data_IF_997103959341
#
_entry.id   IF_997103959341
#
_cell.length_a   1.000
_cell.length_b   1.000
_cell.length_c   1.000
_cell.angle_alpha   90.00
_cell.angle_beta   90.00
_cell.angle_gamma   90.00
#
_symmetry.space_group_name_H-M   'P 1'
#
loop_
_entity.id
_entity.type
_entity.pdbx_description
1 polymer ?
#
# COMPACT_ATOMS: atom_id res chain seq x y z
N UNK A 1 30.56 13.61 -7.42
CA UNK A 1 29.92 12.76 -6.61
C UNK A 1 28.56 12.71 -6.64
N UNK A 2 27.79 12.19 -7.99
CA UNK A 2 26.57 12.41 -8.38
C UNK A 2 25.92 10.96 -7.63
N UNK A 3 24.79 11.21 -6.56
CA UNK A 3 24.41 9.93 -6.13
C UNK A 3 22.70 9.90 -7.39
N UNK A 4 22.80 8.52 -8.13
CA UNK A 4 22.19 8.14 -9.02
C UNK A 4 20.55 7.86 -8.39
N UNK A 5 19.62 8.88 -8.81
CA UNK A 5 18.04 9.36 -8.73
C UNK A 5 17.35 8.19 -8.45
N UNK A 6 17.99 6.96 -9.17
CA UNK A 6 17.01 5.75 -9.46
C UNK A 6 16.91 4.72 -8.48
N UNK A 7 17.60 3.99 -7.52
CA UNK A 7 17.44 2.81 -7.00
C UNK A 7 16.22 2.43 -5.78
N UNK A 8 15.62 3.70 -5.43
CA UNK A 8 14.77 2.72 -4.46
C UNK A 8 13.38 2.30 -5.21
N UNK A 9 12.93 2.53 -6.35
CA UNK A 9 12.08 1.51 -7.16
C UNK A 9 12.52 0.28 -7.45
N UNK A 10 13.64 0.27 -7.04
CA UNK A 10 14.10 -1.29 -7.78
C UNK A 10 14.42 -1.87 -6.16
N UNK A 11 14.62 -1.40 -4.88
CA UNK A 11 14.38 -1.78 -3.49
C UNK A 11 13.12 -2.11 -3.34
N UNK A 12 12.46 -1.32 -3.91
CA UNK A 12 10.65 -1.99 -3.22
C UNK A 12 10.44 -3.32 -4.71
N UNK A 13 11.48 -3.99 -5.05
CA UNK A 13 11.19 -4.43 -6.25
C UNK A 13 11.49 -5.92 -5.37
N UNK A 14 12.52 -5.89 -4.54
CA UNK A 14 13.50 -6.69 -3.94
C UNK A 14 12.10 -7.14 -2.36
N UNK A 15 11.12 -6.77 -2.31
CA UNK A 15 10.46 -7.06 -1.52
C UNK A 15 9.23 -7.79 -2.13
N UNK A 16 9.11 -7.29 -3.29
CA UNK A 16 8.26 -8.22 -4.31
C UNK A 16 8.73 -9.26 -5.04
N UNK A 17 10.16 -10.16 -5.24
CA UNK A 17 10.86 -10.92 -5.56
C UNK A 17 10.89 -12.17 -4.51
N UNK A 18 10.99 -11.74 -3.11
CA UNK A 18 11.02 -12.88 -2.39
C UNK A 18 9.42 -13.17 -2.07
N UNK A 19 8.37 -12.44 -2.45
CA UNK A 19 7.03 -13.13 -1.99
C UNK A 19 6.62 -13.81 -3.27
N UNK A 20 6.89 -13.74 -4.76
CA UNK A 20 6.65 -14.31 -5.51
C UNK A 20 7.30 -15.85 -5.72
N UNK A 21 8.04 -16.04 -4.87
CA UNK A 21 8.63 -17.37 -4.98
C UNK A 21 7.86 -18.48 -4.28
N UNK A 22 7.31 -18.18 -2.85
CA UNK A 22 6.40 -18.51 -2.55
C UNK A 22 5.20 -19.30 -2.71
N UNK A 23 4.23 -18.04 -4.15
CA UNK A 23 3.36 -18.28 -4.36
C UNK A 23 2.78 -19.44 -5.63
N UNK A 24 4.02 -20.16 -6.01
CA UNK A 24 3.93 -21.05 -7.10
C UNK A 24 3.71 -22.54 -6.63
N UNK A 25 3.24 -22.39 -5.37
CA UNK A 25 2.97 -23.79 -4.93
C UNK A 25 1.49 -24.35 -4.72
N UNK A 26 0.30 -23.24 -4.68
CA UNK A 26 -0.73 -23.41 -4.11
C UNK A 26 -1.58 -23.60 -5.16
N UNK A 27 -1.58 -23.15 -6.58
CA UNK A 27 -2.57 -23.15 -7.34
C UNK A 27 -3.05 -24.52 -7.93
N UNK A 28 -3.89 -25.23 -7.31
CA UNK A 28 -4.72 -25.87 -7.47
C UNK A 28 -6.20 -26.62 -6.33
N UNK A 29 -6.88 -25.77 -6.72
CA UNK A 29 -8.50 -25.89 -6.82
C UNK A 29 -9.05 -24.16 -6.01
N UNK A 30 -10.04 -23.62 -6.64
CA UNK A 30 -11.24 -23.77 -6.88
C UNK A 30 -11.56 -22.77 -7.66
N UNK A 31 -13.14 -22.77 -7.91
CA UNK A 31 -13.56 -22.32 -9.11
C UNK A 31 -14.30 -21.15 -8.50
N UNK A 32 -14.68 -19.80 -9.31
CA UNK A 32 -15.79 -19.04 -9.17
C UNK A 32 -16.32 -18.17 -7.95
N UNK A 33 -16.10 -17.01 -8.28
CA UNK A 33 -17.46 -15.93 -7.90
C UNK A 33 -16.85 -14.48 -8.66
N UNK A 34 -17.61 -13.84 -9.01
CA UNK A 34 -17.16 -12.15 -9.53
C UNK A 34 -18.01 -11.59 -8.27
N UNK A 35 -16.81 -10.78 -7.75
CA UNK A 35 -17.12 -9.71 -6.15
C UNK A 35 -16.47 -8.31 -6.60
N UNK A 36 -17.25 -7.49 -6.47
CA UNK A 36 -17.05 -6.29 -6.38
C UNK A 36 -15.89 -5.52 -5.71
N UNK A 37 -14.14 -4.71 -6.05
CA UNK A 37 -13.66 -3.94 -5.10
C UNK A 37 -14.05 -3.02 -4.42
N UNK A 38 -15.17 -3.53 -3.20
CA UNK A 38 -14.73 -3.27 -2.03
C UNK A 38 -13.80 -3.60 -0.98
N UNK A 39 -13.14 -2.64 -0.83
CA UNK A 39 -11.77 -2.80 0.16
C UNK A 39 -12.83 -2.93 1.22
N UNK A 40 -12.93 -3.99 1.71
CA UNK A 40 -14.28 -3.96 3.19
C UNK A 40 -13.77 -3.33 4.31
N UNK A 41 -14.05 -2.81 4.98
CA UNK A 41 -13.90 -2.18 5.92
C UNK A 41 -14.09 -2.89 6.90
N UNK A 42 -14.88 -3.93 6.91
CA UNK A 42 -14.88 -5.25 7.73
C UNK A 42 -13.77 -5.88 7.92
N UNK A 43 -12.62 -6.24 7.20
CA UNK A 43 -12.14 -7.44 7.44
C UNK A 43 -10.73 -6.50 8.66
N UNK A 44 -10.85 -5.82 9.43
CA UNK A 44 -10.05 -5.04 10.25
C UNK A 44 -10.81 -5.61 11.56
N UNK A 45 -11.48 -5.75 11.32
CA UNK A 45 -13.05 -6.45 12.75
C UNK A 45 -12.39 -8.09 12.79
N UNK A 46 -11.13 -8.20 13.21
CA UNK A 46 -11.39 -9.21 14.76
C UNK A 46 -10.20 -9.94 14.83
N UNK A 47 -9.58 -9.06 15.99
CA UNK A 47 -8.90 -10.31 17.03
C UNK A 47 -8.71 -9.63 18.37
N UNK A 48 -10.02 -9.32 19.01
CA UNK A 48 -10.07 -9.13 20.42
C UNK A 48 -10.35 -10.26 21.12
N UNK A 49 -9.74 -11.23 21.89
CA UNK A 49 -9.99 -12.53 22.76
C UNK A 49 -10.35 -11.44 23.96
N UNK A 50 -11.40 -12.37 24.19
CA UNK A 50 -12.21 -13.09 25.61
C UNK A 50 -12.34 -11.88 26.14
N UNK A 51 -13.82 -11.50 26.53
CA UNK A 51 -14.32 -11.39 27.59
C UNK A 51 -15.66 -9.99 27.44
N UNK A 52 -16.72 -10.25 27.77
CA UNK A 52 -18.01 -9.57 28.26
C UNK A 52 -18.75 -7.90 27.29
N UNK A 53 -19.55 -7.87 27.10
CA UNK A 53 -20.20 -7.00 26.65
C UNK A 53 -20.34 -5.74 26.00
N UNK A 54 -20.79 -5.95 24.89
CA UNK A 54 -21.20 -4.54 24.20
C UNK A 54 -20.68 -3.05 24.15
N UNK A 55 -19.52 -3.05 23.51
CA UNK A 55 -18.95 -1.64 23.54
C UNK A 55 -18.57 -2.26 21.43
N UNK A 56 -19.10 -0.86 20.76
CA UNK A 56 -18.53 -0.28 19.64
C UNK A 56 -16.73 -1.02 19.63
N UNK A 57 -16.63 -1.74 18.53
CA UNK A 57 -15.26 -1.74 18.26
C UNK A 57 -14.52 -0.57 17.75
N UNK A 58 -14.08 0.31 18.95
CA UNK A 58 -13.62 1.50 18.63
C UNK A 58 -12.24 1.23 17.68
N UNK A 59 -12.48 2.12 16.53
CA UNK A 59 -11.27 2.06 15.60
C UNK A 59 -10.21 2.82 16.40
N UNK A 60 -9.04 2.35 16.32
CA UNK A 60 -7.77 2.95 17.00
C UNK A 60 -7.27 4.38 16.28
N UNK A 61 -7.57 5.36 16.54
CA UNK A 61 -6.78 6.35 16.53
C UNK A 61 -5.65 6.54 17.08
N UNK A 62 -3.95 7.13 15.45
CA UNK A 62 -2.99 6.97 15.97
C UNK A 62 -2.56 8.40 16.06
N UNK A 63 -1.92 9.10 17.30
CA UNK A 63 -1.34 10.53 16.47
C UNK A 63 -0.02 10.91 15.64
N UNK A 64 0.02 11.53 15.44
CA UNK A 64 1.27 11.85 14.91
C UNK A 64 2.71 11.90 15.99
N UNK A 65 2.27 12.34 16.80
CA UNK A 65 3.31 12.38 18.02
C UNK A 65 3.45 10.40 18.69
N UNK A 66 2.29 9.96 18.91
CA UNK A 66 2.39 8.55 18.92
C UNK A 66 3.36 7.69 18.10
N UNK A 67 2.63 7.74 16.72
CA UNK A 67 3.60 7.39 15.55
C UNK A 67 5.14 7.69 15.57
N UNK A 68 5.54 8.80 15.59
CA UNK A 68 6.81 9.15 15.80
C UNK A 68 7.71 8.51 16.98
N UNK A 69 6.78 8.68 18.11
CA UNK A 69 7.91 7.34 19.05
C UNK A 69 8.31 5.90 18.66
N UNK A 70 7.69 5.27 18.07
CA UNK A 70 7.54 4.23 17.12
C UNK A 70 7.94 3.90 15.97
N UNK A 71 9.86 4.77 16.23
CA UNK A 71 10.93 4.49 15.27
C UNK A 71 11.63 3.25 15.86
N UNK A 72 11.85 3.03 16.48
CA UNK A 72 12.65 2.07 17.10
C UNK A 72 14.24 2.31 17.49
N UNK A 73 14.13 3.90 17.85
CA UNK A 73 15.51 4.42 18.02
C UNK A 73 15.33 4.56 20.04
N UNK A 74 16.17 4.68 20.80
CA UNK A 74 16.49 4.73 22.41
C UNK A 74 15.84 3.28 22.61
N UNK A 75 16.43 2.27 22.07
CA UNK A 75 16.64 0.90 22.63
C UNK A 75 14.50 0.45 22.73
N UNK A 76 13.89 1.59 21.34
CA UNK A 76 12.55 1.06 21.42
C UNK A 76 12.40 -0.69 20.12
N UNK A 77 11.16 -1.14 20.71
CA UNK A 77 11.10 -2.54 19.68
C UNK A 77 10.28 -2.08 18.90
N UNK A 78 9.35 -1.31 18.82
CA UNK A 78 8.45 -1.13 18.34
C UNK A 78 8.67 -0.11 17.07
N UNK A 79 8.42 -0.35 16.09
CA UNK A 79 8.35 0.05 14.59
C UNK A 79 6.80 0.00 13.55
N UNK A 80 6.72 1.10 13.80
CA UNK A 80 5.12 1.71 12.94
C UNK A 80 5.50 2.04 11.41
N UNK A 81 4.22 1.79 10.57
CA UNK A 81 4.49 2.76 9.52
C UNK A 81 3.09 3.26 9.15
N UNK A 82 2.86 4.35 8.62
CA UNK A 82 1.59 4.83 8.25
C UNK A 82 1.58 5.06 6.74
N UNK A 83 0.79 4.49 5.85
CA UNK A 83 0.63 4.45 4.22
C UNK A 83 -1.23 4.81 4.27
N UNK A 84 -1.23 6.00 3.93
CA UNK A 84 -2.71 6.64 3.68
C UNK A 84 -3.65 6.91 4.54
N UNK A 85 -2.85 7.13 5.41
CA UNK A 85 -3.23 7.19 6.88
C UNK A 85 -3.63 5.64 7.78
N UNK A 86 -3.23 4.43 6.99
CA UNK A 86 -3.49 3.47 7.93
C UNK A 86 -1.94 2.81 8.54
N UNK A 87 -2.02 2.39 9.68
CA UNK A 87 -0.70 2.29 10.24
C UNK A 87 -0.61 0.93 10.56
N UNK A 88 0.59 0.58 10.05
CA UNK A 88 1.05 -1.22 10.32
C UNK A 88 1.85 -1.03 11.05
N UNK A 89 2.35 -1.90 12.19
CA UNK A 89 3.36 -2.57 12.77
C UNK A 89 4.39 -3.42 12.43
N UNK A 90 5.52 -3.16 11.76
CA UNK A 90 6.63 -3.62 11.09
C UNK A 90 7.47 -3.80 11.68
N UNK A 91 7.23 -4.03 13.06
CA UNK A 91 8.36 -4.61 14.41
C UNK A 91 8.88 -6.28 13.78
N UNK A 92 8.25 -6.68 13.00
CA UNK A 92 8.26 -8.03 12.58
C UNK A 92 9.69 -7.78 11.70
N UNK A 93 9.98 -7.17 10.66
CA UNK A 93 11.11 -6.60 9.86
C UNK A 93 11.80 -6.15 10.41
N UNK A 94 12.68 -6.13 11.33
CA UNK A 94 13.74 -5.41 11.91
C UNK A 94 14.77 -5.23 10.82
N UNK A 95 14.83 -6.27 9.99
CA UNK A 95 15.71 -6.31 8.77
C UNK A 95 15.88 -5.20 8.00
N UNK A 96 14.31 -4.77 7.98
CA UNK A 96 14.23 -3.33 6.72
C UNK A 96 13.92 -2.09 7.74
N UNK A 97 13.41 -2.30 8.45
CA UNK A 97 12.63 -0.84 8.96
C UNK A 97 13.76 -0.75 11.08
N UNK A 98 14.53 -1.14 10.76
CA UNK A 98 15.21 -1.02 12.85
C UNK A 98 16.50 0.12 11.90
N UNK A 99 16.74 0.72 13.72
CA UNK A 99 18.03 1.97 13.13
C UNK A 99 19.23 1.24 11.85
N UNK A 100 19.42 2.21 11.22
CA UNK A 100 19.97 2.19 10.33
C UNK A 100 20.32 1.34 9.14
N UNK A 101 19.05 0.63 8.97
CA UNK A 101 18.43 -0.85 7.81
C UNK A 101 17.88 0.62 6.80
N UNK A 102 17.87 0.12 5.59
CA UNK A 102 17.77 0.79 4.36
C UNK A 102 16.15 1.15 4.34
N UNK A 103 15.32 0.76 5.31
CA UNK A 103 13.38 1.58 4.90
C UNK A 103 13.32 2.17 6.32
N UNK A 104 14.46 1.98 7.19
CA UNK A 104 14.49 3.12 8.52
C UNK A 104 13.69 4.12 8.44
N UNK A 105 13.96 4.70 7.27
CA UNK A 105 13.18 6.02 7.25
C UNK A 105 11.87 6.01 7.23
N UNK A 106 11.35 5.20 7.02
CA UNK A 106 9.56 4.61 6.71
C UNK A 106 9.18 4.95 8.80
N UNK A 107 10.01 4.06 9.47
CA UNK A 107 9.79 3.80 10.85
C UNK A 107 9.42 5.18 11.52
N UNK A 108 8.32 5.21 12.52
CA UNK A 108 7.57 6.40 12.85
C UNK A 108 6.56 7.38 12.01
N UNK A 109 6.27 7.11 10.73
CA UNK A 109 6.52 7.99 9.77
C UNK A 109 5.58 8.12 9.31
N UNK A 110 4.97 8.88 8.11
CA UNK A 110 3.25 8.86 7.48
C UNK A 110 4.67 8.65 5.86
N UNK A 111 4.55 7.36 5.51
CA UNK A 111 5.35 7.21 4.42
C UNK A 111 4.38 7.42 2.64
N UNK A 112 3.05 8.00 2.75
CA UNK A 112 2.41 8.10 2.06
C UNK A 112 3.28 8.79 0.12
N UNK A 113 4.17 10.00 0.74
CA UNK A 113 4.54 10.27 -0.23
C UNK A 113 6.01 9.88 -0.60
N UNK A 114 6.62 9.72 0.66
CA UNK A 114 7.63 9.32 0.13
C UNK A 114 8.22 8.20 -0.49
N UNK A 115 7.23 7.01 -0.26
CA UNK A 115 7.29 5.81 -1.14
C UNK A 115 6.97 6.28 -2.29
N UNK A 116 6.82 6.77 -2.84
CA UNK A 116 6.60 7.04 -4.37
C UNK A 116 7.78 8.19 -4.83
N UNK A 117 7.81 8.87 -4.04
CA UNK A 117 8.79 10.32 -4.82
C UNK A 117 10.39 9.44 -4.39
N UNK A 118 11.20 9.00 -3.46
CA UNK A 118 11.72 8.33 -2.86
C UNK A 118 12.98 9.28 -2.11
N UNK A 119 12.10 10.31 -1.88
CA UNK A 119 12.54 11.59 -1.13
C UNK A 119 12.21 11.40 0.55
N UNK A 120 13.13 11.40 1.25
CA UNK A 120 12.10 11.73 2.82
C UNK A 120 12.31 12.83 3.61
N UNK A 121 13.06 14.30 2.57
CA UNK A 121 12.72 15.01 3.16
C UNK A 121 11.68 15.46 4.30
N UNK A 122 11.48 16.64 5.37
CA UNK A 122 10.72 16.79 6.09
C UNK A 122 9.69 17.54 5.11
N UNK A 123 10.00 18.62 3.84
CA UNK A 123 9.48 18.98 3.01
C UNK A 123 8.47 18.30 2.45
N UNK A 124 9.20 16.85 1.63
CA UNK A 124 8.25 16.00 1.04
C UNK A 124 6.65 15.50 1.76
N UNK A 125 7.45 14.84 2.95
CA UNK A 125 6.48 14.52 4.09
C UNK A 125 5.28 15.11 4.20
N UNK A 126 5.66 17.02 4.34
CA UNK A 126 4.38 17.54 4.44
C UNK A 126 3.90 17.97 3.13
N UNK A 127 3.80 17.39 1.67
CA UNK A 127 2.82 17.66 0.65
C UNK A 127 1.99 16.87 0.40
N UNK A 128 0.95 17.61 -0.08
CA UNK A 128 -0.71 16.89 -0.17
C UNK A 128 -0.71 16.01 -1.40
N UNK A 129 -1.22 15.31 -1.15
CA UNK A 129 -1.55 13.66 -1.89
C UNK A 129 -2.23 14.60 -3.51
N UNK A 130 -2.77 15.54 -3.72
CA UNK A 130 -2.82 16.22 -4.88
C UNK A 130 -1.69 16.93 -5.66
N UNK A 131 -0.67 16.66 -5.50
CA UNK A 131 0.89 16.47 -5.87
C UNK A 131 1.08 15.53 -6.64
N UNK A 132 0.09 14.31 -5.87
CA UNK A 132 0.55 13.15 -7.09
C UNK A 132 0.07 12.65 -8.07
N UNK A 133 0.25 11.77 -8.98
CA UNK A 133 -0.91 11.61 -10.40
C UNK A 133 -1.32 10.59 -9.85
N UNK A 134 -2.64 10.36 -10.72
CA UNK A 134 -3.54 8.96 -10.07
C UNK A 134 -2.90 7.58 -10.20
N UNK A 135 -2.02 7.66 -11.10
CA UNK A 135 -1.11 6.58 -11.50
C UNK A 135 -0.51 6.17 -10.07
N UNK A 136 -0.04 6.62 -9.68
CA UNK A 136 0.89 7.11 -8.49
C UNK A 136 0.37 6.88 -7.01
N UNK A 137 -0.94 7.52 -7.31
CA UNK A 137 -2.28 6.72 -5.87
C UNK A 137 -2.43 5.69 -5.92
N UNK A 138 -3.01 5.27 -7.22
CA UNK A 138 -2.98 3.78 -7.39
C UNK A 138 -2.43 3.01 -7.09
N UNK A 139 -0.74 3.29 -7.47
CA UNK A 139 -0.12 2.37 -6.88
C UNK A 139 0.42 2.16 -5.59
N UNK A 140 -0.01 3.48 -4.39
CA UNK A 140 0.29 2.97 -3.85
C UNK A 140 -0.73 2.50 -2.70
N UNK A 141 -2.31 2.72 -3.09
CA UNK A 141 -3.63 2.25 -2.55
C UNK A 141 -3.40 0.31 -2.48
N UNK A 142 -3.27 -0.06 -4.07
CA UNK A 142 -3.45 -1.14 -4.53
C UNK A 142 -2.20 -1.62 -4.71
N UNK A 143 -1.24 -1.34 -4.97
CA UNK A 143 0.13 -2.76 -5.00
C UNK A 143 0.60 -2.62 -3.10
N UNK A 144 0.97 -1.03 -2.73
CA UNK A 144 1.35 -1.13 -1.01
C UNK A 144 0.37 -1.08 -0.16
N UNK A 145 0.28 -0.50 0.18
CA UNK A 145 -1.28 -0.56 1.21
C UNK A 145 -2.16 -1.91 0.87
N UNK A 146 -2.32 -2.53 -0.08
CA UNK A 146 -2.72 -3.85 -0.26
C UNK A 146 -1.72 -4.85 0.07
N UNK A 147 -0.66 -4.25 0.17
CA UNK A 147 0.63 -5.73 0.63
C UNK A 147 0.46 -5.65 1.83
N UNK A 148 0.57 -4.69 2.59
CA UNK A 148 0.96 -4.30 4.42
C UNK A 148 -0.92 -4.85 4.66
N UNK A 149 -1.67 -4.64 3.89
CA UNK A 149 -3.14 -4.83 4.24
C UNK A 149 -3.05 -6.67 4.12
N UNK A 150 -2.57 -7.19 3.31
CA UNK A 150 -2.28 -9.02 3.15
C UNK A 150 -0.86 -9.78 4.18
N UNK A 151 -0.15 -9.18 4.17
CA UNK A 151 0.94 -9.40 5.19
C UNK A 151 0.39 -9.87 6.63
N UNK A 152 0.20 -11.28 6.92
CA UNK A 152 -0.14 -11.22 8.01
C UNK A 152 1.12 -10.22 9.17
N UNK A 153 2.63 -10.53 8.43
CA UNK A 153 3.56 -10.45 9.24
C UNK A 153 3.52 -8.73 9.84
N UNK A 154 2.71 -7.92 9.09
CA UNK A 154 2.01 -6.65 9.48
C UNK A 154 0.97 -6.54 9.78
N UNK A 155 0.55 -6.10 11.16
CA UNK A 155 -0.73 -6.34 11.89
C UNK A 155 -1.13 -4.85 11.63
N UNK A 156 -2.40 -4.56 10.98
CA UNK A 156 -2.83 -3.66 11.06
C UNK A 156 -3.01 -2.62 12.71
N UNK A 157 -2.82 -1.57 12.96
CA UNK A 157 -2.72 -0.67 14.55
C UNK A 157 -3.97 0.06 14.36
N UNK A 158 -3.75 0.83 13.44
CA UNK A 158 -5.05 1.62 13.72
C UNK A 158 -4.84 2.66 12.37
N UNK A 159 -5.75 3.76 12.39
CA UNK A 159 -5.66 5.12 11.67
C UNK A 159 -4.97 6.36 12.20
N UNK A 160 -4.09 6.81 11.72
CA UNK A 160 -3.50 8.18 11.50
C UNK A 160 -4.17 9.26 11.95
N UNK A 161 -4.37 10.23 12.72
CA UNK A 161 -5.19 11.21 12.94
C UNK A 161 -4.58 12.07 11.64
N UNK A 162 -5.74 12.93 11.47
CA UNK A 162 -5.91 14.23 11.22
C UNK A 162 -5.71 14.87 9.69
N UNK A 163 -4.77 13.92 9.06
CA UNK A 163 -4.86 14.32 7.80
C UNK A 163 -5.64 13.23 6.48
N UNK A 164 -5.32 12.08 6.68
CA UNK A 164 -6.33 11.00 6.28
C UNK A 164 -7.40 10.55 6.96
N UNK A 165 -7.33 10.65 8.03
CA UNK A 165 -8.66 10.09 8.74
C UNK A 165 -9.09 10.79 9.92
N UNK A 166 -10.14 11.18 10.62
CA UNK A 166 -10.20 12.28 11.42
C UNK A 166 -9.97 11.65 13.04
N UNK A 167 -10.24 12.17 14.10
CA UNK A 167 -10.20 11.84 15.34
C UNK A 167 -11.01 10.53 15.57
N UNK A 168 -12.23 10.60 15.06
CA UNK A 168 -13.25 9.49 15.29
C UNK A 168 -12.70 8.46 14.26
N UNK A 169 -11.74 8.41 13.64
CA UNK A 169 -11.18 7.31 12.65
C UNK A 169 -11.51 7.40 11.29
N UNK A 170 -12.91 8.21 10.81
CA UNK A 170 -13.40 8.68 9.82
C UNK A 170 -12.52 9.17 8.56
N UNK A 171 -12.81 8.63 7.54
CA UNK A 171 -12.22 9.16 6.30
C UNK A 171 -12.49 10.72 5.93
N UNK A 172 -11.64 11.51 6.43
CA UNK A 172 -11.53 13.03 5.42
C UNK A 172 -11.94 12.78 4.08
N UNK A 173 -11.93 14.35 3.43
CA UNK A 173 -12.03 14.50 2.44
C UNK A 173 -10.53 14.37 1.40
N UNK A 174 -9.45 14.47 2.00
CA UNK A 174 -8.51 13.91 1.56
C UNK A 174 -8.27 12.75 0.84
N UNK A 175 -8.90 11.97 1.94
CA UNK A 175 -9.00 9.79 1.83
C UNK A 175 -10.04 10.44 0.90
N UNK A 176 -11.25 10.87 0.36
CA UNK A 176 -12.06 10.53 -0.65
C UNK A 176 -11.66 10.83 -1.86
N UNK A 177 -10.97 12.31 -2.35
CA UNK A 177 -10.39 12.35 -3.52
C UNK A 177 -9.28 11.27 -3.52
N UNK A 178 -8.70 11.24 -3.19
CA UNK A 178 -7.35 9.91 -3.06
C UNK A 178 -8.64 8.83 -3.76
N UNK A 179 -9.40 8.17 -3.12
CA UNK A 179 -10.30 6.80 -3.46
C UNK A 179 -11.04 7.54 -4.52
N UNK A 180 -11.62 8.59 -5.04
CA UNK A 180 -12.40 8.55 -6.12
C UNK A 180 -10.88 8.89 -7.41
N UNK A 181 -9.77 9.28 -7.14
CA UNK A 181 -8.67 9.18 -8.59
C UNK A 181 -8.07 8.13 -8.60
N UNK A 182 -7.84 7.19 -7.68
CA UNK A 182 -7.55 5.69 -8.02
C UNK A 182 -8.55 5.30 -8.51
N UNK A 183 -10.00 5.08 -8.44
CA UNK A 183 -11.31 4.55 -9.25
C UNK A 183 -11.45 5.36 -10.19
N UNK A 184 -11.24 6.53 -10.30
CA UNK A 184 -11.19 6.69 -12.06
C UNK A 184 -9.39 6.18 -12.96
N UNK A 185 -8.91 6.35 -12.12
CA UNK A 185 -7.33 5.98 -12.91
C UNK A 185 -8.05 3.97 -13.19
N UNK A 186 -8.54 3.62 -12.27
CA UNK A 186 -8.35 1.88 -12.61
C UNK A 186 -9.42 2.00 -13.48
N UNK A 187 -10.33 2.45 -13.77
CA UNK A 187 -11.65 2.58 -15.18
C UNK A 187 -10.83 2.89 -16.67
N UNK A 188 -9.71 3.87 -16.53
CA UNK A 188 -8.71 4.40 -17.76
C UNK A 188 -7.66 2.83 -18.03
N UNK A 189 -6.94 2.57 -16.92
CA UNK A 189 -6.14 1.61 -16.99
C UNK A 189 -6.70 0.35 -17.58
N UNK A 190 -8.25 -0.69 -17.00
CA UNK A 190 -8.93 -1.45 -17.32
C UNK A 190 -9.32 -1.12 -19.10
N UNK A 191 -9.74 -0.28 -19.07
CA UNK A 191 -9.94 0.53 -20.83
C UNK A 191 -8.84 0.28 -21.60
N UNK A 192 -8.03 0.76 -21.51
CA UNK A 192 -6.91 0.96 -21.88
C UNK A 192 -6.33 -0.78 -21.89
N UNK A 193 -6.43 -1.52 -21.38
CA UNK A 193 -5.81 -2.66 -21.36
C UNK A 193 -6.80 -3.70 -22.25
N UNK A 194 -8.14 -3.41 -22.38
CA UNK A 194 -9.28 -4.25 -22.83
C UNK A 194 -8.94 -3.36 -24.42
N UNK A 195 -8.77 -2.47 -24.92
CA UNK A 195 -8.17 -2.13 -26.12
C UNK A 195 -6.78 -2.67 -26.78
N UNK A 196 -5.73 -2.37 -26.13
CA UNK A 196 -4.73 -3.27 -26.13
C UNK A 196 -4.78 -4.86 -26.44
N UNK A 197 -5.42 -5.41 -26.19
CA UNK A 197 -6.07 -6.85 -26.31
C UNK A 197 -6.80 -7.10 -27.36
N UNK A 198 -7.81 -5.76 -28.07
CA UNK A 198 -8.29 -5.81 -29.19
C UNK A 198 -7.48 -5.68 -30.05
N UNK A 199 -6.72 -4.51 -30.35
CA UNK A 199 -5.46 -4.48 -31.16
C UNK A 199 -4.94 -5.69 -31.36
N UNK A 200 -4.25 -5.89 -30.33
CA UNK A 200 -3.43 -7.43 -30.44
C UNK A 200 -3.84 -8.16 -31.08
N UNK A 201 -5.43 -8.98 -30.85
CA UNK A 201 -6.42 -10.18 -31.31
C UNK A 201 -6.28 -9.34 -32.71
N UNK A 202 -6.93 -8.27 -33.45
CA UNK A 202 -6.92 -8.02 -34.86
C UNK A 202 -5.50 -7.69 -35.29
N UNK A 203 -4.52 -7.64 -35.32
CA UNK A 203 -3.34 -7.54 -35.67
C UNK A 203 -2.70 -8.93 -36.12
N UNK A 204 -3.04 -10.58 -35.02
CA UNK A 204 -2.90 -11.44 -35.16
C UNK A 204 -3.51 -11.90 -36.80
N UNK A 205 -4.52 -11.40 -36.45
CA UNK A 205 -5.64 -11.95 -37.72
C UNK A 205 -5.34 -11.70 -39.15
N UNK A 206 -4.32 -10.25 -39.20
CA UNK A 206 -4.29 -9.40 -40.14
C UNK A 206 -2.90 -9.92 -41.01
N UNK A 207 -2.53 -11.36 -40.09
CA UNK A 207 -0.81 -11.29 -40.51
C UNK A 207 -1.58 -12.48 -41.76
N UNK A 208 -1.03 -12.23 -42.95
CA UNK A 208 -1.08 -13.47 -44.16
C UNK A 208 -0.16 -14.75 -43.49
N UNK A 209 -0.29 -15.76 -43.20
CA UNK A 209 0.07 -17.15 -43.65
C UNK A 209 1.16 -17.38 -44.74
N UNK A 210 2.83 -16.76 -44.26
CA UNK A 210 3.78 -17.31 -45.57
C UNK A 210 3.63 -18.24 -45.84
N UNK A 211 3.47 -18.47 -47.10
CA UNK A 211 2.94 -20.14 -46.95
C UNK A 211 4.81 -20.83 -47.50
N UNK A 212 5.23 -21.15 -46.93
CA UNK A 212 6.73 -21.85 -47.23
C UNK A 212 6.54 -23.23 -48.40
N UNK A 213 7.02 -22.69 -49.45
CA UNK A 213 7.19 -23.43 -50.43
C UNK A 213 8.22 -24.58 -50.04
#
# INVERSE_FOLDING_TARGET
MEFRRGNLVFLALLLLSLATRVSAANDAKRKDDTDQGSVDQNKYQQRCADGDDSETCKVRVVTVEELSTKNGEDGGKELWLSLLGKVYDVSNGPQYYAPKSGYHIFAGRDGTIPFITGNFTDEECAKHTDELTAAQLYSIDREWANFYAKEEKYPFVGFLCCRFYDEQGQPTEETQRVWERVKSYEKIKAAKAKERKEKRKMMMMATPKTATT
#
